data_IF_364121841640
#
_entry.id   IF_364121841640
#
_cell.length_a   1.000
_cell.length_b   1.000
_cell.length_c   1.000
_cell.angle_alpha   90.00
_cell.angle_beta   90.00
_cell.angle_gamma   90.00
#
_symmetry.space_group_name_H-M   'P 1'
#
loop_
_entity.id
_entity.type
_entity.pdbx_description
1 polymer ?
#
# COMPACT_ATOMS: atom_id res chain seq x y z
N UNK A 1 12.06 13.48 39.16
CA UNK A 1 11.17 13.69 37.76
C UNK A 1 11.36 12.89 36.89
N UNK A 2 12.45 12.35 36.76
CA UNK A 2 12.44 11.70 35.47
C UNK A 2 11.92 9.99 35.95
N UNK A 3 11.99 9.50 36.86
CA UNK A 3 11.71 7.98 36.83
C UNK A 3 10.15 8.09 36.64
N UNK A 4 9.29 9.10 37.76
CA UNK A 4 7.93 9.38 37.63
C UNK A 4 7.60 9.46 35.71
N UNK A 5 7.94 10.53 35.13
CA UNK A 5 7.66 10.65 33.74
C UNK A 5 7.71 9.42 32.72
N UNK A 6 8.70 8.43 32.92
CA UNK A 6 9.11 7.12 32.58
C UNK A 6 8.10 6.38 32.72
N UNK A 7 7.75 6.22 33.95
CA UNK A 7 6.31 5.66 34.09
C UNK A 7 4.99 5.48 33.87
N UNK A 8 4.59 7.00 33.72
CA UNK A 8 3.52 7.53 33.23
C UNK A 8 3.32 7.66 31.72
N UNK A 9 4.81 7.46 30.73
CA UNK A 9 5.06 6.83 29.47
C UNK A 9 4.61 5.99 29.24
N UNK A 10 5.15 5.12 29.94
CA UNK A 10 5.18 3.73 29.74
C UNK A 10 3.77 3.10 29.93
N UNK A 11 2.96 3.65 30.61
CA UNK A 11 1.98 3.76 30.88
C UNK A 11 0.14 4.11 30.04
N UNK A 12 0.89 5.46 29.49
CA UNK A 12 0.17 5.79 28.25
C UNK A 12 0.26 5.00 26.97
N UNK A 13 1.84 4.63 26.75
CA UNK A 13 1.90 3.57 25.27
C UNK A 13 1.77 2.16 25.56
N UNK A 14 1.24 1.39 26.55
CA UNK A 14 0.57 0.39 27.23
C UNK A 14 -0.56 0.33 26.84
N UNK A 15 -1.61 1.31 27.05
CA UNK A 15 -2.50 2.07 27.56
C UNK A 15 -3.43 2.11 26.01
N UNK A 16 -2.17 3.02 24.93
CA UNK A 16 -2.69 2.85 24.01
C UNK A 16 -2.69 1.54 22.73
N UNK A 17 -1.98 0.75 23.37
CA UNK A 17 -1.49 -0.43 22.85
C UNK A 17 -2.86 -1.37 23.32
N UNK A 18 -3.07 -1.56 24.35
CA UNK A 18 -4.21 -2.66 24.89
C UNK A 18 -5.72 -1.92 24.70
N UNK A 19 -5.64 -0.28 24.32
CA UNK A 19 -7.26 -0.32 23.12
C UNK A 19 -7.16 -0.39 21.83
N UNK A 20 -5.64 -0.44 21.60
CA UNK A 20 -5.57 -0.73 20.00
C UNK A 20 -5.83 -2.32 19.57
N UNK A 21 -5.15 -3.39 21.14
CA UNK A 21 -5.14 -4.69 20.70
C UNK A 21 -7.08 -4.76 21.13
N UNK A 22 -7.40 -4.46 21.78
CA UNK A 22 -9.28 -4.58 21.77
C UNK A 22 -10.39 -4.21 20.84
N UNK A 23 -10.14 -3.58 19.96
CA UNK A 23 -10.36 -2.85 18.84
C UNK A 23 -10.62 -3.88 17.73
N UNK A 24 -9.65 -4.71 17.65
CA UNK A 24 -9.22 -5.72 16.42
C UNK A 24 -10.27 -6.80 16.48
N UNK A 25 -11.25 -7.61 17.05
CA UNK A 25 -12.47 -8.27 16.76
C UNK A 25 -13.21 -7.63 16.64
N UNK A 26 -14.05 -6.66 17.01
CA UNK A 26 -15.04 -6.08 16.43
C UNK A 26 -15.25 -5.80 15.19
N UNK A 27 -14.07 -5.74 14.03
CA UNK A 27 -14.11 -5.56 12.72
C UNK A 27 -13.94 -6.74 11.69
N UNK A 28 -13.57 -8.19 12.57
CA UNK A 28 -12.70 -9.12 11.50
C UNK A 28 -13.70 -9.24 10.33
N UNK A 29 -14.90 -9.44 10.85
CA UNK A 29 -16.50 -9.18 9.41
C UNK A 29 -17.05 -7.97 8.82
N UNK A 30 -16.60 -7.09 9.38
CA UNK A 30 -16.68 -5.91 8.50
C UNK A 30 -15.66 -5.25 7.37
N UNK A 31 -14.68 -6.01 7.50
CA UNK A 31 -13.24 -5.01 6.82
C UNK A 31 -13.16 -5.90 5.27
N UNK A 32 -12.80 -5.14 4.76
CA UNK A 32 -12.50 -5.58 3.48
C UNK A 32 -11.35 -6.79 3.07
N UNK A 33 -12.29 -7.48 1.81
CA UNK A 33 -12.04 -9.03 1.84
C UNK A 33 -10.82 -9.07 0.68
N UNK A 34 -9.53 -10.18 0.44
CA UNK A 34 -8.81 -10.60 -0.23
C UNK A 34 -9.53 -10.22 -1.71
N UNK A 35 -9.15 -10.05 -2.70
CA UNK A 35 -9.16 -9.74 -4.16
C UNK A 35 -8.17 -10.55 -5.20
N UNK A 36 -8.89 -10.84 -5.92
CA UNK A 36 -7.95 -11.26 -7.56
C UNK A 36 -8.72 -10.41 -8.39
N UNK A 37 -7.94 -8.89 -9.10
CA UNK A 37 -8.42 -8.52 -10.30
C UNK A 37 -7.45 -9.17 -11.25
N UNK A 38 -8.36 -9.25 -12.74
CA UNK A 38 -7.96 -9.83 -13.71
C UNK A 38 -8.18 -8.65 -14.74
N UNK A 39 -7.51 -7.69 -15.79
CA UNK A 39 -7.49 -7.01 -16.51
C UNK A 39 -7.35 -7.75 -17.92
N UNK A 40 -8.32 -7.70 -18.54
CA UNK A 40 -8.73 -9.00 -19.85
C UNK A 40 -8.21 -8.26 -20.62
N UNK A 41 -7.61 -8.47 -21.77
CA UNK A 41 -7.19 -8.11 -23.41
C UNK A 41 -7.16 -9.78 -24.13
N UNK A 42 -8.57 -8.99 -24.90
CA UNK A 42 -8.67 -10.38 -25.77
C UNK A 42 -9.45 -9.47 -27.21
N UNK A 43 -9.49 -10.43 -28.03
CA UNK A 43 -10.48 -9.85 -29.63
C UNK A 43 -11.50 -8.94 -29.19
N UNK A 44 -11.65 -7.92 -29.61
CA UNK A 44 -13.23 -7.13 -29.25
C UNK A 44 -14.27 -7.88 -29.66
N UNK A 45 -15.52 -7.51 -29.83
CA UNK A 45 -16.46 -7.93 -30.49
C UNK A 45 -17.25 -9.39 -30.30
N UNK A 46 -16.62 -9.93 -29.35
CA UNK A 46 -16.45 -11.05 -28.90
C UNK A 46 -16.94 -11.34 -27.53
N UNK A 47 -18.00 -12.32 -27.13
CA UNK A 47 -18.66 -12.13 -25.56
C UNK A 47 -17.67 -13.22 -24.99
N UNK A 48 -17.41 -13.12 -23.60
CA UNK A 48 -16.80 -14.32 -23.00
C UNK A 48 -17.41 -14.14 -21.35
N UNK A 49 -16.97 -15.25 -20.73
CA UNK A 49 -17.15 -15.74 -19.51
C UNK A 49 -16.10 -16.00 -18.88
N UNK A 50 -15.77 -15.60 -17.62
CA UNK A 50 -14.97 -15.62 -17.07
C UNK A 50 -14.52 -15.68 -15.30
N UNK A 51 -13.55 -17.10 -15.26
CA UNK A 51 -13.79 -17.73 -13.94
C UNK A 51 -12.22 -17.78 -13.17
N UNK A 52 -12.64 -17.86 -12.06
CA UNK A 52 -11.22 -18.55 -11.51
C UNK A 52 -11.42 -20.56 -10.98
N UNK A 53 -10.73 -21.07 -11.14
CA UNK A 53 -10.52 -22.84 -11.06
C UNK A 53 -9.77 -22.94 -9.62
N UNK A 54 -9.98 -22.82 -8.52
CA UNK A 54 -9.30 -23.03 -7.23
C UNK A 54 -8.32 -24.33 -7.00
N UNK A 55 -7.98 -24.46 -6.21
CA UNK A 55 -7.30 -25.55 -5.87
C UNK A 55 -7.72 -26.10 -4.63
N UNK A 56 -8.72 -25.30 -4.09
CA UNK A 56 -9.93 -26.01 -3.01
C UNK A 56 -11.37 -26.46 -3.66
N UNK A 57 -11.87 -27.39 -2.93
CA UNK A 57 -13.12 -27.68 -3.06
C UNK A 57 -13.90 -27.12 -2.40
N UNK A 58 -13.81 -26.27 -1.13
CA UNK A 58 -14.37 -24.53 -0.28
C UNK A 58 -13.06 -24.04 -0.33
N UNK A 59 -13.75 -22.77 -0.80
CA UNK A 59 -13.35 -21.39 -0.27
C UNK A 59 -14.27 -20.47 0.25
N UNK A 60 -14.12 -20.38 1.45
CA UNK A 60 -15.28 -19.21 2.11
C UNK A 60 -16.45 -19.37 1.37
N UNK A 61 -18.07 -18.85 0.97
CA UNK A 61 -18.90 -19.17 0.89
C UNK A 61 -19.34 -20.22 -0.64
N UNK A 62 -17.77 -20.46 -0.98
CA UNK A 62 -17.68 -20.66 -2.42
C UNK A 62 -17.13 -22.21 -2.90
N UNK A 63 -18.35 -23.48 -2.90
CA UNK A 63 -18.06 -24.99 -3.09
C UNK A 63 -18.38 -25.39 -4.07
N UNK A 64 -17.99 -26.47 -4.42
CA UNK A 64 -17.82 -27.45 -5.51
C UNK A 64 -18.39 -29.04 -4.74
N UNK A 65 -18.68 -29.25 -5.96
CA UNK A 65 -19.73 -29.37 -6.97
C UNK A 65 -20.93 -27.47 -6.62
N UNK A 66 -20.77 -26.30 -7.44
CA UNK A 66 -21.30 -25.26 -7.55
C UNK A 66 -22.51 -25.14 -7.86
N UNK A 67 -23.75 -24.56 -7.18
CA UNK A 67 -25.44 -24.34 -7.66
C UNK A 67 -25.39 -23.41 -8.16
N UNK A 68 -26.20 -22.88 -9.70
CA UNK A 68 -26.39 -22.20 -10.48
C UNK A 68 -27.31 -20.96 -9.50
N UNK A 69 -26.99 -19.61 -9.56
CA UNK A 69 -27.28 -18.69 -8.90
C UNK A 69 -27.30 -17.58 -10.17
N UNK A 70 -29.08 -16.75 -10.42
CA UNK A 70 -29.37 -16.50 -11.44
C UNK A 70 -28.00 -15.32 -11.88
N UNK A 71 -28.20 -14.41 -10.04
CA UNK A 71 -27.64 -13.53 -10.45
C UNK A 71 -25.31 -13.24 -10.76
N UNK A 72 -25.51 -14.35 -10.91
CA UNK A 72 -23.98 -14.99 -11.19
C UNK A 72 -23.62 -14.58 -12.72
N UNK A 73 -24.27 -14.77 -13.78
CA UNK A 73 -24.40 -14.74 -15.54
C UNK A 73 -25.00 -15.70 -15.97
N UNK A 74 -25.29 -15.80 -16.93
CA UNK A 74 -26.19 -16.99 -17.74
C UNK A 74 -26.24 -18.36 -17.10
N UNK A 75 -27.48 -19.25 -17.82
CA UNK A 75 -27.00 -20.68 -17.05
C UNK A 75 -26.56 -20.64 -18.66
N UNK A 76 -26.14 -20.71 -19.40
CA UNK A 76 -25.36 -21.32 -20.36
C UNK A 76 -24.06 -21.49 -19.91
N UNK A 77 -23.08 -20.06 -19.82
CA UNK A 77 -21.92 -20.03 -19.18
C UNK A 77 -21.46 -21.13 -18.01
N UNK A 78 -22.94 -20.89 -16.96
CA UNK A 78 -22.34 -21.72 -15.45
C UNK A 78 -22.44 -23.33 -15.83
N UNK A 79 -23.34 -24.08 -16.98
CA UNK A 79 -23.24 -24.88 -17.18
C UNK A 79 -22.03 -25.09 -17.78
N UNK A 80 -21.53 -24.51 -18.75
CA UNK A 80 -20.05 -24.37 -19.90
C UNK A 80 -19.29 -24.95 -18.96
N UNK A 81 -19.09 -24.32 -18.13
CA UNK A 81 -17.98 -23.99 -16.51
C UNK A 81 -17.77 -25.23 -16.18
N UNK A 82 -18.60 -25.77 -15.19
CA UNK A 82 -19.37 -26.78 -14.42
C UNK A 82 -18.96 -28.21 -15.38
N UNK A 83 -19.52 -28.31 -16.49
CA UNK A 83 -19.08 -29.42 -17.22
C UNK A 83 -17.98 -29.66 -17.97
N UNK A 84 -16.86 -28.47 -17.88
CA UNK A 84 -15.41 -28.36 -18.19
C UNK A 84 -14.36 -29.28 -17.40
N UNK A 85 -13.39 -29.94 -18.14
CA UNK A 85 -12.83 -30.72 -17.66
C UNK A 85 -11.78 -29.95 -16.94
N UNK A 86 -11.69 -29.98 -15.62
CA UNK A 86 -10.81 -29.31 -14.50
C UNK A 86 -9.62 -29.89 -14.87
N UNK A 87 -8.50 -29.24 -14.61
CA UNK A 87 -7.00 -30.36 -13.95
C UNK A 87 -6.87 -30.86 -12.38
N UNK A 88 -6.44 -31.67 -12.46
CA UNK A 88 -6.94 -32.60 -11.04
C UNK A 88 -6.12 -31.96 -9.61
N UNK A 89 -7.17 -31.46 -8.83
CA UNK A 89 -7.32 -30.65 -7.77
C UNK A 89 -7.56 -29.42 -7.69
N UNK A 90 -8.06 -28.57 -8.88
CA UNK A 90 -8.52 -28.04 -9.64
C UNK A 90 -10.47 -27.89 -9.76
N UNK A 91 -10.80 -27.01 -9.51
CA UNK A 91 -12.58 -27.06 -9.31
C UNK A 91 -13.12 -25.80 -9.69
N UNK A 92 -14.57 -25.67 -10.44
CA UNK A 92 -15.17 -24.89 -10.51
C UNK A 92 -15.97 -24.34 -9.10
N UNK A 93 -15.81 -23.21 -8.70
CA UNK A 93 -16.41 -22.70 -7.23
C UNK A 93 -17.78 -22.01 -7.41
N UNK A 94 -18.40 -21.67 -8.61
CA UNK A 94 -19.69 -21.12 -8.51
C UNK A 94 -19.61 -19.62 -9.76
N UNK A 95 -18.57 -18.87 -8.98
CA UNK A 95 -18.18 -17.54 -9.49
C UNK A 95 -17.68 -17.34 -10.62
N UNK A 96 -18.32 -16.40 -11.99
CA UNK A 96 -18.16 -16.26 -13.36
C UNK A 96 -18.86 -14.70 -13.03
N UNK A 97 -18.02 -14.42 -14.67
CA UNK A 97 -18.56 -12.71 -14.54
C UNK A 97 -18.85 -12.73 -16.62
N UNK A 98 -19.37 -12.32 -16.88
CA UNK A 98 -19.38 -12.06 -18.65
C UNK A 98 -19.48 -10.74 -18.58
N UNK A 99 -18.73 -10.66 -20.24
CA UNK A 99 -18.28 -9.58 -20.51
C UNK A 99 -18.85 -9.43 -22.31
N UNK A 100 -19.36 -8.45 -22.49
CA UNK A 100 -19.63 -7.74 -23.65
C UNK A 100 -18.57 -7.88 -25.05
N UNK A 101 -17.26 -8.19 -24.46
CA UNK A 101 -16.17 -8.27 -25.70
C UNK A 101 -15.78 -6.63 -26.41
N UNK A 102 -16.28 -5.64 -24.74
CA UNK A 102 -15.12 -4.04 -25.02
C UNK A 102 -13.77 -4.35 -24.63
N UNK A 103 -13.05 -2.74 -24.84
CA UNK A 103 -12.00 -2.81 -24.20
C UNK A 103 -11.68 -2.49 -22.80
N UNK A 104 -10.56 -2.81 -22.14
CA UNK A 104 -10.83 -2.38 -20.66
C UNK A 104 -11.36 -2.83 -19.52
N UNK A 105 -11.97 -4.22 -20.30
CA UNK A 105 -12.89 -5.05 -18.96
C UNK A 105 -11.73 -5.49 -17.48
N UNK A 106 -12.35 -5.64 -16.83
CA UNK A 106 -11.65 -6.05 -15.60
C UNK A 106 -12.99 -7.40 -15.02
N UNK A 107 -12.12 -7.98 -14.69
CA UNK A 107 -12.90 -9.93 -13.53
C UNK A 107 -12.51 -9.34 -12.34
N UNK A 108 -13.32 -8.77 -11.94
CA UNK A 108 -13.04 -8.85 -10.10
C UNK A 108 -13.61 -10.00 -9.22
N UNK A 109 -12.53 -10.67 -8.69
CA UNK A 109 -13.15 -11.83 -7.47
C UNK A 109 -12.98 -11.14 -6.04
N UNK A 110 -14.11 -10.51 -5.61
CA UNK A 110 -13.58 -9.91 -4.46
C UNK A 110 -13.74 -10.42 -2.98
N UNK A 111 -14.73 -11.61 -2.85
CA UNK A 111 -15.31 -11.92 -1.64
C UNK A 111 -14.68 -13.60 -1.86
N UNK A 112 -13.28 -13.79 -0.68
CA UNK A 112 -12.58 -15.28 -0.64
C UNK A 112 -12.10 -15.36 -1.77
N UNK A 113 -11.22 -15.40 -3.07
CA UNK A 113 -10.91 -15.67 -3.84
C UNK A 113 -9.81 -16.98 -3.80
N UNK A 114 -9.46 -17.74 -4.96
CA UNK A 114 -8.28 -19.11 -4.04
C UNK A 114 -7.44 -18.80 -4.15
N UNK A 115 -6.94 -18.94 -3.26
CA UNK A 115 -4.94 -18.80 -3.41
C UNK A 115 -4.29 -18.98 -4.56
N UNK A 116 -4.97 -20.40 -4.97
CA UNK A 116 -3.85 -20.78 -6.18
C UNK A 116 -4.96 -21.13 -6.85
N UNK A 117 -4.70 -20.86 -8.32
CA UNK A 117 -5.88 -20.93 -9.27
C UNK A 117 -5.19 -20.65 -11.12
N UNK A 118 -6.09 -21.93 -11.59
CA UNK A 118 -6.33 -21.58 -12.96
C UNK A 118 -7.07 -20.16 -13.47
N UNK A 119 -6.64 -19.63 -14.79
CA UNK A 119 -7.74 -18.70 -14.88
C UNK A 119 -8.27 -19.38 -16.31
N UNK A 120 -9.71 -18.95 -16.47
CA UNK A 120 -10.65 -19.75 -17.36
C UNK A 120 -11.51 -18.71 -18.24
N UNK A 121 -10.80 -18.71 -19.22
CA UNK A 121 -12.29 -18.09 -20.08
C UNK A 121 -13.34 -19.21 -21.24
N UNK A 122 -14.22 -18.32 -21.41
CA UNK A 122 -15.12 -19.43 -22.15
C UNK A 122 -15.61 -18.64 -23.16
N UNK A 123 -15.61 -18.36 -24.51
CA UNK A 123 -16.39 -17.68 -25.35
C UNK A 123 -17.30 -18.35 -26.15
N UNK A 124 -18.61 -17.66 -25.44
CA UNK A 124 -20.07 -17.71 -25.37
C UNK A 124 -20.28 -17.99 -26.80
N UNK A 125 -20.26 -17.15 -27.95
CA UNK A 125 -20.27 -17.72 -29.28
C UNK A 125 -19.94 -19.19 -29.73
N UNK A 126 -18.25 -19.32 -29.99
CA UNK A 126 -17.91 -20.11 -30.04
C UNK A 126 -17.93 -21.60 -29.50
N UNK A 127 -18.06 -21.45 -28.25
CA UNK A 127 -18.30 -22.69 -27.68
C UNK A 127 -16.64 -22.76 -27.20
N UNK A 128 -15.52 -21.94 -27.45
CA UNK A 128 -14.33 -22.09 -26.83
C UNK A 128 -13.97 -22.12 -25.19
N UNK A 129 -12.97 -22.76 -24.76
CA UNK A 129 -12.51 -22.75 -23.82
C UNK A 129 -11.14 -22.14 -23.77
N UNK A 130 -10.82 -21.08 -22.99
CA UNK A 130 -9.18 -21.18 -22.74
C UNK A 130 -8.59 -21.15 -21.08
N UNK A 131 -7.43 -21.85 -21.60
CA UNK A 131 -7.25 -21.69 -19.90
C UNK A 131 -5.57 -21.40 -19.59
N UNK A 132 -5.42 -20.49 -18.56
CA UNK A 132 -3.58 -20.46 -18.17
C UNK A 132 -2.99 -21.64 -18.21
N UNK A 133 -2.07 -21.52 -19.00
CA UNK A 133 -0.82 -23.22 -19.08
C UNK A 133 -0.45 -23.51 -17.50
N UNK A 134 -0.46 -22.80 -16.52
CA UNK A 134 0.30 -23.03 -15.46
C UNK A 134 -1.25 -21.94 -14.27
N UNK A 135 -1.28 -22.81 -13.07
CA UNK A 135 -1.56 -21.84 -12.44
C UNK A 135 -1.07 -21.09 -11.57
N UNK A 136 -1.60 -19.52 -11.43
CA UNK A 136 -1.12 -18.48 -10.74
C UNK A 136 -1.41 -18.82 -8.97
N UNK A 137 -0.47 -18.25 -8.66
CA UNK A 137 -1.38 -17.84 -7.05
C UNK A 137 -1.11 -16.39 -6.57
N UNK A 138 -1.78 -15.99 -5.92
CA UNK A 138 -2.55 -14.86 -5.34
C UNK A 138 -1.04 -14.40 -4.35
N UNK A 139 -0.30 -13.29 -5.03
CA UNK A 139 0.98 -12.81 -4.51
C UNK A 139 0.83 -11.39 -3.03
N UNK A 140 -0.80 -11.10 -2.73
CA UNK A 140 -0.86 -10.06 -2.37
C UNK A 140 -2.14 -10.16 -1.59
N UNK A 141 -2.63 -9.78 -0.71
CA UNK A 141 -4.25 -9.37 -0.12
C UNK A 141 -5.25 -8.82 -1.30
N UNK A 142 -4.55 -7.90 -2.15
CA UNK A 142 -4.99 -7.43 -3.51
C UNK A 142 -4.47 -7.82 -4.15
N UNK A 143 -4.74 -8.73 -5.45
CA UNK A 143 -3.59 -9.05 -6.47
C UNK A 143 -4.15 -8.86 -7.82
N UNK A 144 -3.28 -8.32 -8.47
CA UNK A 144 -4.02 -7.64 -9.87
C UNK A 144 -2.42 -8.51 -10.63
N UNK A 145 -3.64 -8.80 -12.10
CA UNK A 145 -3.04 -9.56 -13.24
C UNK A 145 -3.88 -8.92 -14.46
N UNK A 146 -2.59 -9.38 -15.58
CA UNK A 146 -2.80 -9.15 -16.78
C UNK A 146 -3.35 -10.28 -17.67
N UNK A 147 -4.50 -10.35 -18.34
CA UNK A 147 -4.80 -11.51 -19.10
C UNK A 147 -4.58 -11.29 -20.25
N UNK A 148 -3.90 -12.35 -21.61
CA UNK A 148 -4.13 -11.25 -22.56
C UNK A 148 -4.21 -13.01 -23.43
N UNK A 149 -5.19 -13.00 -24.19
CA UNK A 149 -5.86 -14.05 -25.10
C UNK A 149 -5.52 -13.59 -26.57
N UNK A 150 -4.66 -14.84 -26.83
CA UNK A 150 -3.91 -14.54 -28.59
C UNK A 150 -4.65 -15.25 -28.91
N UNK A 151 -4.69 -15.14 -30.64
CA UNK A 151 -5.80 -16.41 -31.02
C UNK A 151 -4.43 -17.50 -31.67
N UNK A 152 -3.07 -16.87 -31.52
CA UNK A 152 -2.13 -17.82 -31.84
C UNK A 152 -1.37 -18.55 -30.61
N UNK A 153 -1.56 -18.14 -29.48
CA UNK A 153 -0.59 -18.43 -27.96
C UNK A 153 -1.58 -19.06 -26.92
N UNK A 154 -2.96 -18.52 -27.13
CA UNK A 154 -3.60 -18.93 -26.17
C UNK A 154 -3.88 -17.74 -25.23
N UNK A 155 -4.29 -18.19 -24.19
CA UNK A 155 -4.16 -17.60 -22.40
C UNK A 155 -2.86 -17.67 -21.49
N UNK A 156 -2.30 -15.94 -21.99
CA UNK A 156 -1.52 -15.87 -20.76
C UNK A 156 -1.58 -15.01 -19.94
N UNK A 157 -1.26 -15.03 -18.64
CA UNK A 157 -1.51 -14.50 -18.01
C UNK A 157 0.06 -13.71 -16.70
N UNK A 158 -0.12 -12.00 -16.60
CA UNK A 158 1.30 -11.80 -16.70
C UNK A 158 0.93 -10.86 -15.25
N UNK A 159 1.97 -10.92 -14.44
CA UNK A 159 1.93 -9.71 -13.08
C UNK A 159 1.65 -8.51 -13.62
N UNK A 160 0.70 -7.87 -13.42
CA UNK A 160 0.37 -6.22 -12.96
C UNK A 160 1.35 -5.73 -12.03
N UNK A 161 2.39 -6.03 -11.33
CA UNK A 161 3.08 -5.35 -10.35
C UNK A 161 4.59 -4.27 -10.67
N UNK A 162 4.15 -3.50 -11.09
CA UNK A 162 5.08 -2.41 -10.93
C UNK A 162 6.63 -2.03 -10.06
N UNK A 163 7.32 -2.64 -9.79
CA UNK A 163 8.15 -2.71 -8.26
C UNK A 163 8.98 -1.37 -8.83
N UNK A 164 9.23 -1.10 -9.52
CA UNK A 164 10.04 0.32 -9.79
C UNK A 164 9.30 1.51 -9.03
N UNK A 165 7.76 1.53 -9.60
CA UNK A 165 6.98 2.26 -9.07
C UNK A 165 6.82 2.34 -7.81
N UNK A 166 6.67 1.53 -7.37
CA UNK A 166 6.95 0.81 -5.56
C UNK A 166 8.05 1.62 -5.11
N UNK A 167 9.05 1.17 -5.26
CA UNK A 167 10.34 1.85 -4.85
C UNK A 167 10.21 3.08 -5.03
N UNK A 168 10.23 3.22 -6.02
CA UNK A 168 10.69 5.05 -6.34
C UNK A 168 9.43 5.84 -5.55
N UNK A 169 8.34 5.31 -5.38
CA UNK A 169 7.39 6.22 -4.49
C UNK A 169 7.81 6.05 -2.74
N UNK A 170 8.23 4.88 -2.56
CA UNK A 170 8.79 5.04 -1.04
C UNK A 170 10.17 5.70 -1.26
N UNK A 171 10.82 5.77 -1.88
CA UNK A 171 12.15 7.06 -1.29
C UNK A 171 11.48 8.15 -1.56
N UNK A 172 10.58 8.45 -2.21
CA UNK A 172 10.01 9.99 -2.57
C UNK A 172 9.82 10.38 -1.13
N UNK A 173 8.86 9.17 -0.33
CA UNK A 173 8.38 9.33 1.28
C UNK A 173 9.13 9.43 1.98
N UNK A 174 10.25 8.90 2.28
CA UNK A 174 10.77 9.30 3.16
C UNK A 174 11.75 10.97 2.97
N UNK A 175 12.10 10.62 1.91
CA UNK A 175 12.36 12.47 1.12
C UNK A 175 11.78 13.49 1.62
N UNK A 176 11.01 13.45 0.97
CA UNK A 176 9.70 14.14 1.73
C UNK A 176 9.67 14.51 3.33
N UNK A 177 9.18 13.05 3.94
CA UNK A 177 9.64 13.84 5.61
C UNK A 177 10.89 14.07 6.05
N UNK A 178 12.31 13.79 5.75
CA UNK A 178 13.14 13.92 5.78
C UNK A 178 13.32 15.46 5.86
N UNK A 179 12.91 16.03 4.50
CA UNK A 179 12.96 17.46 4.11
C UNK A 179 12.15 18.69 5.30
N UNK A 180 10.86 17.48 5.48
CA UNK A 180 9.90 18.56 6.01
C UNK A 180 10.24 18.43 7.73
N UNK A 181 10.79 17.36 8.11
CA UNK A 181 11.34 17.64 10.06
C UNK A 181 12.94 18.07 9.74
N UNK A 182 13.51 18.45 9.09
CA UNK A 182 14.57 19.10 8.77
C UNK A 182 14.25 20.72 9.18
N UNK A 183 13.08 20.53 7.71
CA UNK A 183 12.64 22.27 7.77
C UNK A 183 12.21 22.59 9.25
N UNK A 184 11.14 22.21 10.01
CA UNK A 184 10.58 22.42 10.66
C UNK A 184 11.71 22.65 12.02
N UNK A 185 12.72 21.30 11.97
CA UNK A 185 13.77 21.81 13.23
C UNK A 185 14.71 22.98 12.79
N UNK A 186 14.93 23.35 11.93
CA UNK A 186 15.45 24.72 11.44
C UNK A 186 14.62 26.25 11.65
N UNK A 187 13.13 26.19 11.31
CA UNK A 187 12.76 27.02 11.38
C UNK A 187 12.16 27.43 12.69
N UNK A 188 11.58 26.23 13.40
CA UNK A 188 10.85 26.61 14.67
C UNK A 188 11.97 26.78 15.78
N UNK A 189 13.24 25.73 15.61
CA UNK A 189 13.65 25.28 16.78
C UNK A 189 15.27 25.50 16.82
N UNK A 190 15.29 26.18 15.53
CA UNK A 190 16.78 26.89 15.44
C UNK A 190 17.76 25.82 15.45
N UNK A 191 17.31 24.50 15.23
CA UNK A 191 18.26 23.23 14.61
C UNK A 191 19.19 23.34 13.65
N UNK A 192 20.21 24.57 13.73
CA UNK A 192 21.13 24.73 12.19
C UNK A 192 22.05 24.17 12.24
N UNK A 193 22.63 23.37 13.06
CA UNK A 193 23.73 23.18 13.26
C UNK A 193 24.61 21.57 12.15
N UNK A 194 25.75 21.78 11.99
CA UNK A 194 25.74 20.11 11.37
C UNK A 194 25.35 18.91 12.11
N UNK A 195 26.00 18.67 13.31
CA UNK A 195 25.48 18.05 14.32
C UNK A 195 24.18 17.59 14.42
N UNK A 196 23.63 18.45 14.74
CA UNK A 196 21.91 18.34 14.72
C UNK A 196 20.82 17.77 13.65
N UNK A 197 21.44 18.41 12.84
CA UNK A 197 21.40 18.03 11.11
C UNK A 197 21.74 16.38 10.82
N UNK A 198 22.57 16.38 11.26
CA UNK A 198 23.05 14.91 11.00
C UNK A 198 22.71 13.90 11.44
N UNK A 199 22.16 14.32 12.94
CA UNK A 199 21.66 13.47 14.20
C UNK A 199 19.83 13.32 13.68
N UNK A 200 19.83 14.36 13.03
CA UNK A 200 18.03 14.47 13.28
C UNK A 200 17.76 13.45 11.76
N UNK A 201 18.59 13.53 10.84
CA UNK A 201 18.28 13.12 9.52
C UNK A 201 18.72 11.61 9.28
N UNK A 202 19.75 10.97 10.10
CA UNK A 202 20.00 9.74 10.57
C UNK A 202 18.87 9.02 11.21
N UNK A 203 18.50 9.92 11.91
CA UNK A 203 17.66 8.86 12.80
C UNK A 203 15.91 8.85 12.16
N UNK A 204 15.55 9.88 11.32
CA UNK A 204 14.10 10.27 10.59
C UNK A 204 14.82 8.66 9.57
N UNK A 205 16.22 8.83 8.86
CA UNK A 205 16.36 8.13 7.77
C UNK A 205 15.74 6.64 8.19
N UNK A 206 16.53 6.20 9.67
CA UNK A 206 16.50 4.62 10.20
C UNK A 206 14.97 4.22 10.21
N UNK A 207 13.92 5.07 10.93
CA UNK A 207 12.79 5.22 11.45
C UNK A 207 11.67 5.65 10.73
N UNK A 208 11.58 5.75 9.31
CA UNK A 208 11.52 6.20 7.92
C UNK A 208 11.08 5.24 7.40
N UNK A 209 12.42 4.65 7.13
CA UNK A 209 12.56 3.35 6.58
C UNK A 209 11.71 2.02 7.09
N UNK A 210 12.23 1.75 8.55
CA UNK A 210 10.87 1.21 9.41
C UNK A 210 9.62 0.92 9.49
N UNK A 211 9.71 2.52 9.28
CA UNK A 211 8.08 2.23 9.23
C UNK A 211 7.19 2.28 7.73
N UNK A 212 8.09 3.05 6.43
CA UNK A 212 7.29 2.14 5.31
C UNK A 212 7.66 0.96 4.91
N UNK A 213 8.41 0.21 5.58
CA UNK A 213 8.72 -1.34 5.00
C UNK A 213 7.75 -2.05 5.92
N UNK A 214 7.68 -1.73 7.07
CA UNK A 214 6.22 -1.68 8.13
C UNK A 214 4.94 -1.62 7.26
N UNK A 215 4.38 -0.74 6.87
CA UNK A 215 3.46 -0.26 6.03
C UNK A 215 3.31 -0.87 4.64
N UNK A 216 4.29 -1.19 4.21
CA UNK A 216 4.21 -2.05 2.55
C UNK A 216 3.77 -3.04 3.02
N UNK A 217 4.28 -4.26 3.68
CA UNK A 217 3.93 -5.18 4.57
C UNK A 217 2.82 -5.32 4.85
N UNK A 218 2.13 -4.70 5.95
CA UNK A 218 1.09 -4.61 6.41
C UNK A 218 -0.07 -4.24 5.37
N UNK A 219 0.43 -3.25 4.31
CA UNK A 219 -0.90 -3.20 3.03
C UNK A 219 -0.87 -4.34 2.06
N UNK A 220 0.43 -4.63 1.77
CA UNK A 220 0.68 -6.23 0.76
C UNK A 220 -0.16 -7.12 1.47
N UNK A 221 0.11 -7.68 3.04
CA UNK A 221 -0.14 -9.06 3.31
C UNK A 221 -1.88 -8.96 3.98
N UNK A 222 -1.72 -7.83 4.81
CA UNK A 222 -2.67 -7.90 5.96
C UNK A 222 -4.11 -7.60 5.17
N UNK A 223 -3.79 -6.82 3.60
CA UNK A 223 -4.82 -5.56 3.55
C UNK A 223 -5.06 -4.18 4.00
N UNK A 224 -5.84 -2.96 3.25
CA UNK A 224 -5.37 -1.62 4.14
C UNK A 224 -6.35 -1.43 4.88
N UNK A 225 -7.50 -2.02 5.70
CA UNK A 225 -7.77 -1.63 6.96
C UNK A 225 -6.50 -2.07 8.22
N UNK A 226 -5.59 -2.96 8.59
CA UNK A 226 -4.90 -3.32 9.12
C UNK A 226 -3.86 -2.81 8.37
N UNK A 227 -3.41 -2.30 7.43
CA UNK A 227 -2.43 -1.61 7.23
C UNK A 227 -2.42 0.00 7.47
N UNK A 228 -4.05 0.50 7.77
CA UNK A 228 -3.82 1.76 8.60
C UNK A 228 -3.76 1.80 10.17
N UNK A 229 -4.08 0.86 10.40
CA UNK A 229 -4.37 0.64 12.19
C UNK A 229 -1.99 -0.17 12.29
N UNK A 230 -1.79 -0.64 11.50
CA UNK A 230 -0.35 -0.60 11.53
C UNK A 230 0.13 0.53 11.36
N UNK A 231 -0.26 1.22 10.41
CA UNK A 231 0.18 3.04 10.48
C UNK A 231 0.37 3.49 11.50
N UNK A 232 -0.78 3.51 12.37
CA UNK A 232 -0.85 4.26 13.27
C UNK A 232 -0.05 4.27 14.42
N UNK A 233 0.16 2.59 14.34
CA UNK A 233 1.11 1.98 15.74
C UNK A 233 2.52 2.39 15.57
N UNK A 234 3.04 2.27 14.27
CA UNK A 234 4.16 2.16 13.39
C UNK A 234 4.98 4.30 13.96
N UNK A 235 3.51 5.07 13.68
CA UNK A 235 4.10 6.38 14.07
C UNK A 235 4.08 6.41 15.16
N UNK A 236 3.32 5.98 16.37
CA UNK A 236 3.22 6.02 17.91
C UNK A 236 5.09 5.40 18.27
N UNK A 237 5.34 4.82 17.54
CA UNK A 237 6.85 3.96 17.45
C UNK A 237 7.60 4.78 17.20
N UNK A 238 7.73 5.53 15.97
CA UNK A 238 8.42 5.83 15.52
C UNK A 238 9.16 7.78 16.59
N UNK A 239 7.65 8.04 16.99
CA UNK A 239 7.71 9.25 17.14
C UNK A 239 8.36 8.91 19.08
N UNK A 240 8.26 7.53 19.57
CA UNK A 240 8.90 7.56 20.77
C UNK A 240 10.45 6.93 20.99
N UNK A 241 10.44 6.61 19.94
CA UNK A 241 12.16 5.94 19.64
C UNK A 241 12.73 7.91 18.86
N UNK A 242 12.36 8.57 18.35
CA UNK A 242 12.95 9.91 18.39
C UNK A 242 12.85 10.95 19.37
N UNK A 243 11.45 10.71 19.91
CA UNK A 243 11.69 11.74 21.09
C UNK A 243 12.80 11.02 22.13
N UNK A 244 12.94 9.78 22.56
CA UNK A 244 13.83 9.10 23.01
C UNK A 244 15.89 9.40 22.81
N UNK A 245 15.35 9.39 21.61
CA UNK A 245 16.89 9.56 20.87
C UNK A 245 17.43 11.02 20.84
N UNK A 246 16.45 12.19 20.34
CA UNK A 246 16.65 13.31 20.75
C UNK A 246 16.67 13.90 22.26
N UNK A 247 16.07 13.39 22.88
CA UNK A 247 16.03 13.79 24.42
C UNK A 247 17.64 13.46 24.83
N UNK A 248 18.15 12.67 24.32
CA UNK A 248 19.56 11.76 24.76
C UNK A 248 20.51 12.92 24.50
N UNK A 249 20.83 12.79 23.05
CA UNK A 249 21.89 12.62 22.44
C UNK A 249 21.46 14.60 20.88
N UNK A 250 20.63 15.05 20.80
CA UNK A 250 20.28 16.25 20.29
C UNK A 250 20.65 16.83 20.96
N UNK A 251 22.17 17.67 20.38
CA UNK A 251 22.74 19.04 20.78
C UNK A 251 21.54 20.14 20.83
N UNK A 252 21.22 20.94 21.81
CA UNK A 252 20.72 21.57 21.95
C UNK A 252 21.48 23.45 21.68
N UNK A 253 21.10 24.45 21.13
CA UNK A 253 21.31 25.65 20.79
C UNK A 253 21.41 26.21 22.20
N UNK A 254 22.33 26.89 22.46
CA UNK A 254 22.98 27.60 23.82
C UNK A 254 21.91 28.82 23.77
N UNK A 255 21.49 29.26 23.46
CA UNK A 255 20.39 30.69 23.27
C UNK A 255 19.10 30.24 23.75
N UNK A 256 18.81 28.68 23.46
CA UNK A 256 17.42 28.38 23.58
C UNK A 256 17.31 27.35 24.46
N UNK A 257 16.42 27.00 25.33
CA UNK A 257 15.60 26.07 26.31
C UNK A 257 15.43 24.68 25.35
N UNK A 258 16.09 24.01 25.79
CA UNK A 258 16.03 22.51 25.02
C UNK A 258 14.32 21.69 25.03
N UNK A 259 13.77 22.06 24.13
CA UNK A 259 12.73 21.60 24.01
C UNK A 259 12.70 19.70 23.10
N UNK A 260 13.09 19.12 22.82
CA UNK A 260 13.35 17.85 21.81
C UNK A 260 12.31 16.68 22.07
N UNK A 261 11.59 16.69 22.75
CA UNK A 261 10.26 16.00 22.97
C UNK A 261 9.52 16.73 22.33
N UNK A 262 8.99 17.89 22.54
CA UNK A 262 7.79 18.89 21.65
C UNK A 262 8.25 18.99 20.21
N UNK A 263 9.39 19.01 19.77
CA UNK A 263 10.37 19.24 18.73
C UNK A 263 9.86 17.39 17.91
N UNK A 264 10.21 16.66 18.55
CA UNK A 264 9.99 15.51 17.95
C UNK A 264 8.17 14.87 17.63
N UNK A 265 7.08 15.37 18.94
CA UNK A 265 5.94 15.28 18.41
C UNK A 265 5.27 16.20 17.34
N UNK A 266 5.91 17.63 17.40
CA UNK A 266 5.51 18.21 16.18
C UNK A 266 5.81 18.25 15.12
N UNK A 267 7.37 17.48 14.72
CA UNK A 267 7.56 16.85 13.08
C UNK A 267 6.92 15.92 13.25
N UNK A 268 6.75 15.42 13.82
CA UNK A 268 6.06 13.42 13.31
C UNK A 268 4.58 14.40 13.14
N UNK A 269 3.52 14.48 14.05
CA UNK A 269 2.36 15.24 13.61
C UNK A 269 2.51 16.08 12.26
N UNK A 270 3.49 16.64 11.92
CA UNK A 270 3.28 17.63 10.83
C UNK A 270 3.61 16.29 9.48
N UNK A 271 4.44 15.84 9.70
CA UNK A 271 4.70 14.53 8.25
C UNK A 271 3.49 13.55 8.43
N UNK A 272 3.36 13.15 9.05
CA UNK A 272 2.11 12.56 9.45
C UNK A 272 1.06 13.33 9.08
N UNK A 273 0.54 14.34 9.41
CA UNK A 273 -0.47 14.95 8.29
C UNK A 273 -0.42 15.16 6.91
N UNK A 274 0.76 15.38 6.84
CA UNK A 274 1.04 15.10 4.86
C UNK A 274 1.00 13.96 4.72
N UNK A 275 1.42 12.92 5.15
CA UNK A 275 1.53 11.87 4.53
C UNK A 275 0.07 11.27 4.46
N UNK A 276 -0.20 11.36 5.39
CA UNK A 276 -2.41 11.30 5.17
C UNK A 276 -2.87 11.63 4.11
N UNK A 277 -2.79 13.06 3.72
CA UNK A 277 -3.54 13.92 2.58
C UNK A 277 -2.80 13.35 1.75
N UNK A 278 -1.24 13.48 1.46
CA UNK A 278 -0.28 12.69 0.38
C UNK A 278 -1.21 11.40 -0.43
N UNK A 279 -1.18 10.20 0.55
CA UNK A 279 -1.76 9.00 0.57
C UNK A 279 -3.27 9.09 0.08
N UNK A 280 -4.07 9.44 0.36
CA UNK A 280 -5.54 9.88 0.43
C UNK A 280 -5.84 10.73 -0.94
N UNK A 281 -4.96 11.81 -1.62
CA UNK A 281 -4.98 12.85 -2.77
C UNK A 281 -4.07 12.92 -4.07
N UNK A 282 -3.18 12.06 -3.73
CA UNK A 282 -2.23 11.61 -4.70
C UNK A 282 -1.47 10.65 -4.95
N UNK A 283 -1.49 10.14 -6.14
CA UNK A 283 -0.98 9.31 -7.37
C UNK A 283 0.62 9.14 -6.78
N UNK A 284 1.06 8.13 -7.19
CA UNK A 284 1.91 7.66 -7.15
C UNK A 284 3.25 8.53 -7.70
N UNK A 285 2.89 8.68 -8.76
CA UNK A 285 3.73 9.30 -10.00
C UNK A 285 3.88 11.29 -9.45
N UNK A 286 2.36 12.05 -8.76
CA UNK A 286 2.48 12.98 -8.01
C UNK A 286 3.29 13.12 -7.09
N UNK A 287 3.37 12.14 -6.11
CA UNK A 287 4.20 12.04 -4.80
C UNK A 287 5.77 11.68 -5.25
N UNK A 288 6.08 11.19 -6.59
CA UNK A 288 7.33 10.72 -6.71
C UNK A 288 7.94 12.84 -7.36
N UNK A 289 7.22 13.30 -8.17
CA UNK A 289 7.00 14.94 -8.26
C UNK A 289 7.68 15.46 -7.45
N UNK A 290 6.76 15.73 -6.22
CA UNK A 290 6.42 16.48 -4.86
C UNK A 290 7.59 16.26 -4.53
N UNK A 291 8.22 14.79 -4.05
CA UNK A 291 10.06 14.63 -3.63
C UNK A 291 11.08 14.95 -4.49
N UNK A 292 11.00 15.19 -5.74
CA UNK A 292 11.68 15.66 -6.66
C UNK A 292 11.78 17.34 -6.37
N UNK A 293 10.25 17.95 -6.26
CA UNK A 293 10.40 19.35 -6.31
C UNK A 293 11.03 19.49 -4.66
N UNK A 294 11.01 19.09 -3.52
CA UNK A 294 11.48 18.90 -2.04
C UNK A 294 13.05 19.12 -2.02
N UNK A 295 13.19 17.94 -3.01
CA UNK A 295 14.75 17.96 -3.23
C UNK A 295 15.70 19.20 -3.84
N UNK A 296 14.75 19.70 -5.14
CA UNK A 296 15.45 20.90 -5.78
C UNK A 296 15.44 21.82 -5.22
N UNK A 297 14.17 22.39 -3.83
CA UNK A 297 14.24 23.37 -3.13
C UNK A 297 15.24 23.56 -2.05
N UNK A 298 15.11 21.94 -1.50
CA UNK A 298 16.79 21.79 -0.38
C UNK A 298 17.57 22.07 -0.80
N UNK A 299 18.33 21.87 -1.99
CA UNK A 299 19.85 22.14 -2.42
C UNK A 299 19.84 23.64 -2.96
N UNK A 300 18.77 24.33 -3.82
CA UNK A 300 18.75 25.36 -4.87
C UNK A 300 18.55 26.60 -3.75
N UNK A 301 17.16 26.41 -2.91
CA UNK A 301 16.86 27.30 -1.88
C UNK A 301 17.77 28.17 -1.41
N UNK A 302 18.89 27.23 -0.16
CA UNK A 302 19.64 28.30 0.25
C UNK A 302 20.88 29.28 -0.86
N UNK A 303 21.41 28.52 -2.13
CA UNK A 303 21.98 29.58 -2.91
C UNK A 303 21.53 30.35 -3.83
N UNK A 304 19.70 30.29 -3.86
CA UNK A 304 18.84 31.32 -4.24
C UNK A 304 18.82 32.34 -3.54
N UNK A 305 18.61 31.98 -2.08
CA UNK A 305 18.23 32.78 -1.27
C UNK A 305 20.10 33.67 -1.08
N UNK A 306 20.44 33.41 -0.70
CA UNK A 306 22.54 34.06 -0.82
C UNK A 306 22.51 34.94 -2.06
N UNK A 307 21.77 34.50 -2.90
CA UNK A 307 22.05 35.45 -4.46
C UNK A 307 21.25 36.29 -4.18
N UNK A 308 20.08 36.72 -3.93
CA UNK A 308 18.96 37.42 -3.51
C UNK A 308 19.20 38.85 -2.46
N UNK A 309 20.13 38.11 -1.84
CA UNK A 309 20.35 38.47 -0.67
C UNK A 309 21.39 39.54 -1.18
N UNK A 310 22.23 39.56 -1.80
CA UNK A 310 23.90 40.17 -2.70
C UNK A 310 23.07 41.03 -3.26
N UNK A 311 22.10 40.71 -4.28
CA UNK A 311 21.78 42.14 -5.09
C UNK A 311 20.59 42.86 -4.31
N UNK A 312 19.76 42.69 -3.21
CA UNK A 312 19.68 43.65 -2.18
C UNK A 312 20.39 44.41 -1.66
N UNK A 313 21.85 44.23 -1.24
CA UNK A 313 22.74 45.14 -0.69
C UNK A 313 23.40 45.61 -1.36
N UNK A 314 23.25 45.94 -2.79
CA UNK A 314 24.25 45.94 -4.09
C UNK A 314 23.06 47.35 -4.60
N UNK A 315 21.97 47.39 -4.01
CA UNK A 315 21.31 48.52 -3.99
C UNK A 315 21.09 49.17 -3.01
#
# INVERSE_FOLDING_TARGET
MKKIFRKKFFAFFLSALLVLALSLPVFADMGPKPSVTLKLYYTPGQRYAVTLLGNTALNGPWTAPADYRERMGSREAWEAFRNYPTPEGYYFLGYFQEYPGTADEEFVWGYYPPNKFYVLLYNIETGTFYRSEEPVERYAFSSEWQVLLDSQDGLRVYHNRNDSDILSSFAARVLITLILELTWGILLFGLRGPAQRDLIGKVNLVTQIILNLGLCYGTLYLGPMWGNFLYFALEVLVFSVEAFVYNRYLPWPEDKKPHPILYALTANLLSFGIGLELNTHCTNTQIRLIGLVCLVLWYAGPWLCRKLRKVQNAQ
#
